data_IF_082268887406
#
_entry.id   IF_082268887406
#
_cell.length_a   1.000
_cell.length_b   1.000
_cell.length_c   1.000
_cell.angle_alpha   90.00
_cell.angle_beta   90.00
_cell.angle_gamma   90.00
#
_symmetry.space_group_name_H-M   'P 1'
#
loop_
_entity.id
_entity.type
_entity.pdbx_description
1 polymer ?
#
# COMPACT_ATOMS: atom_id res chain seq x y z
N UNK A 1 -7.81 -14.85 19.46
CA UNK A 1 -8.75 -13.99 19.71
C UNK A 1 -8.21 -12.74 18.71
N UNK A 2 -6.54 -12.94 18.75
CA UNK A 2 -5.98 -12.23 18.27
C UNK A 2 -5.22 -12.28 17.13
N UNK A 3 -4.98 -13.70 16.67
CA UNK A 3 -5.17 -14.13 15.04
C UNK A 3 -6.14 -13.61 14.45
N UNK A 4 -7.35 -13.84 14.57
CA UNK A 4 -8.42 -13.69 13.97
C UNK A 4 -8.73 -12.23 14.08
N UNK A 5 -8.18 -11.08 14.77
CA UNK A 5 -8.54 -9.79 14.52
C UNK A 5 -7.42 -8.81 13.89
N UNK A 6 -6.23 -9.58 13.72
CA UNK A 6 -5.29 -9.85 12.53
C UNK A 6 -5.47 -9.52 11.18
N UNK A 7 -6.62 -11.24 11.04
CA UNK A 7 -6.49 -12.08 9.93
C UNK A 7 -7.60 -10.55 8.78
N UNK A 8 -8.48 -10.12 10.33
CA UNK A 8 -9.67 -8.95 9.77
C UNK A 8 -9.11 -7.59 9.40
N UNK A 9 -8.42 -7.32 9.85
CA UNK A 9 -7.76 -5.98 9.31
C UNK A 9 -6.93 -6.45 8.42
N UNK A 10 -6.14 -7.60 8.11
CA UNK A 10 -5.43 -7.97 6.79
C UNK A 10 -6.41 -7.96 5.43
N UNK A 11 -7.96 -8.52 5.52
CA UNK A 11 -8.77 -8.08 4.65
C UNK A 11 -9.23 -6.97 4.70
N UNK A 12 -9.51 -6.15 5.53
CA UNK A 12 -10.07 -5.00 5.54
C UNK A 12 -8.89 -4.26 4.75
N UNK A 13 -7.99 -4.32 5.07
CA UNK A 13 -6.81 -3.02 3.97
C UNK A 13 -6.65 -3.90 2.54
N UNK A 14 -7.02 -4.94 2.52
CA UNK A 14 -7.10 -5.60 1.42
C UNK A 14 -8.29 -5.05 0.38
N UNK A 15 -9.67 -4.72 0.23
CA UNK A 15 -10.59 -3.97 0.23
C UNK A 15 -10.04 -2.61 -0.48
N UNK A 16 -9.21 -1.67 0.07
CA UNK A 16 -8.48 -0.94 -0.84
C UNK A 16 -7.46 -1.12 -1.64
N UNK A 17 -7.14 -2.37 -1.32
CA UNK A 17 -6.14 -2.58 -2.10
C UNK A 17 -7.00 -3.22 -3.70
N UNK A 18 -7.37 -4.23 -3.45
CA UNK A 18 -8.45 -3.96 -4.74
C UNK A 18 -9.12 -3.03 -5.38
N UNK A 19 -9.48 -2.05 -4.42
CA UNK A 19 -10.26 -1.05 -5.34
C UNK A 19 -8.82 -0.26 -5.93
N UNK A 20 -8.14 -0.08 -5.73
CA UNK A 20 -6.99 0.51 -6.20
C UNK A 20 -6.34 0.14 -7.26
N UNK A 21 -5.86 -1.47 -7.38
CA UNK A 21 -6.05 -2.09 -8.29
C UNK A 21 -6.96 -2.05 -9.25
N UNK A 22 -8.13 -2.16 -9.19
CA UNK A 22 -9.21 -2.23 -10.27
C UNK A 22 -9.52 -0.46 -10.30
N UNK A 23 -9.06 0.47 -10.04
CA UNK A 23 -8.84 2.31 -9.85
C UNK A 23 -8.90 2.49 -11.44
N UNK A 24 -8.89 1.76 -12.69
CA UNK A 24 -8.35 2.11 -14.02
C UNK A 24 -7.57 3.64 -14.07
N UNK A 25 -6.56 3.55 -13.23
CA UNK A 25 -6.15 4.88 -13.37
C UNK A 25 -4.81 4.57 -14.88
N UNK A 26 -4.82 6.22 -15.31
CA UNK A 26 -4.22 6.11 -16.52
C UNK A 26 -2.60 6.43 -16.29
N UNK A 27 -2.51 6.87 -14.87
CA UNK A 27 -1.24 7.28 -14.59
C UNK A 27 -0.40 6.09 -13.76
N UNK A 28 0.62 6.13 -14.81
CA UNK A 28 1.19 5.10 -14.57
C UNK A 28 3.14 5.52 -14.93
N UNK A 29 3.88 4.74 -13.54
CA UNK A 29 4.96 4.73 -13.60
C UNK A 29 6.18 3.82 -14.02
N UNK A 30 6.68 3.74 -14.89
CA UNK A 30 7.64 2.36 -15.50
C UNK A 30 8.38 1.81 -14.60
N UNK A 31 8.59 0.17 -15.21
CA UNK A 31 9.62 -0.30 -14.44
C UNK A 31 11.06 0.42 -15.03
N UNK A 32 11.15 1.19 -15.50
CA UNK A 32 12.51 1.89 -16.63
C UNK A 32 12.66 2.81 -16.13
N UNK A 33 12.35 3.50 -15.45
CA UNK A 33 12.22 5.09 -14.55
C UNK A 33 13.33 5.12 -13.54
N UNK A 34 14.73 5.25 -13.89
CA UNK A 34 16.03 5.52 -13.54
C UNK A 34 17.00 4.52 -13.55
N UNK A 35 16.59 3.61 -14.61
CA UNK A 35 17.65 2.82 -15.14
C UNK A 35 16.87 1.42 -15.81
N UNK A 36 17.18 0.53 -16.15
CA UNK A 36 16.35 -0.47 -17.05
C UNK A 36 16.00 -1.63 -15.94
N UNK A 37 15.22 -1.63 -16.15
CA UNK A 37 13.68 -2.75 -15.14
C UNK A 37 14.53 -2.53 -13.66
N UNK A 38 14.55 -1.15 -12.92
CA UNK A 38 14.77 -0.73 -11.96
C UNK A 38 13.61 -1.12 -10.47
N UNK A 39 13.91 -1.49 -9.24
CA UNK A 39 13.12 -1.18 -8.14
C UNK A 39 12.46 0.00 -8.03
N UNK A 40 11.89 0.18 -6.67
CA UNK A 40 11.58 1.83 -5.95
C UNK A 40 12.90 2.12 -6.01
N UNK A 41 12.82 3.62 -6.12
CA UNK A 41 13.76 4.26 -6.48
C UNK A 41 13.57 6.06 -5.92
N UNK A 42 14.25 6.87 -5.75
CA UNK A 42 13.49 8.41 -5.55
C UNK A 42 13.00 8.89 -6.72
N UNK A 43 13.51 8.64 -8.33
CA UNK A 43 13.36 8.97 -9.06
C UNK A 43 12.01 8.83 -9.77
N UNK A 44 11.63 7.59 -9.09
CA UNK A 44 10.30 6.88 -9.84
C UNK A 44 9.16 7.94 -8.67
N UNK A 45 9.67 7.63 -7.39
CA UNK A 45 8.58 8.55 -6.21
C UNK A 45 8.40 10.04 -6.74
N UNK A 46 9.56 11.03 -7.16
CA UNK A 46 9.77 12.49 -7.66
C UNK A 46 8.67 12.36 -9.22
N UNK A 47 8.61 11.40 -10.12
CA UNK A 47 7.72 10.77 -11.69
C UNK A 47 6.01 10.84 -10.93
N UNK A 48 5.91 9.62 -10.04
CA UNK A 48 4.48 9.71 -9.22
C UNK A 48 3.92 11.35 -9.12
N UNK A 49 4.63 11.61 -7.75
CA UNK A 49 4.88 13.17 -7.21
C UNK A 49 4.42 14.00 -8.13
N UNK A 50 5.31 14.42 -9.35
CA UNK A 50 4.55 14.90 -11.05
C UNK A 50 3.84 14.99 -11.54
N UNK A 51 3.34 13.73 -11.60
CA UNK A 51 2.00 13.30 -12.26
C UNK A 51 0.65 13.51 -11.42
N UNK A 52 0.94 13.20 -10.07
CA UNK A 52 -0.03 14.10 -9.37
C UNK A 52 -0.28 15.68 -9.47
N UNK A 53 1.02 15.69 -8.76
CA UNK A 53 0.76 17.51 -8.98
C UNK A 53 0.26 18.22 -10.51
N UNK A 54 0.23 17.63 -11.55
CA UNK A 54 0.37 18.47 -12.69
C UNK A 54 -1.62 17.63 -12.78
N UNK A 55 -2.24 16.93 -12.28
CA UNK A 55 -3.83 16.69 -11.94
C UNK A 55 -4.22 17.76 -11.35
N UNK A 56 -3.48 18.56 -10.10
CA UNK A 56 -3.87 19.37 -8.90
C UNK A 56 -4.49 18.35 -7.97
N UNK A 57 -3.92 17.48 -7.68
CA UNK A 57 -3.93 16.82 -6.75
C UNK A 57 -4.00 17.21 -5.24
N UNK A 58 -4.57 17.19 -4.55
CA UNK A 58 -3.98 17.72 -2.97
C UNK A 58 -2.30 17.34 -2.57
N UNK A 59 -1.58 18.15 -1.87
CA UNK A 59 -0.51 17.72 -1.71
C UNK A 59 -0.52 17.12 -0.60
N UNK A 60 -1.45 16.84 0.24
CA UNK A 60 -1.89 16.52 1.55
C UNK A 60 -2.52 14.90 1.41
N UNK A 61 -2.41 14.68 2.73
CA UNK A 61 -3.08 13.18 2.97
C UNK A 61 -2.33 12.27 2.00
N UNK A 62 -1.35 12.52 1.08
CA UNK A 62 -0.69 11.21 0.08
C UNK A 62 -0.36 9.91 0.85
N UNK A 63 -0.82 8.80 0.03
CA UNK A 63 -0.42 7.81 0.83
C UNK A 63 0.30 6.64 -0.13
N UNK A 64 1.20 5.61 -0.19
CA UNK A 64 1.87 4.82 -0.45
C UNK A 64 1.98 3.23 -0.43
N UNK A 65 1.39 2.37 -0.43
CA UNK A 65 1.53 0.79 -0.30
C UNK A 65 2.57 0.54 -1.32
N UNK A 66 3.56 -0.44 -0.34
CA UNK A 66 5.05 -0.54 -1.05
C UNK A 66 5.10 -1.78 0.12
N UNK A 67 6.48 -2.64 -1.14
CA UNK A 67 6.55 -4.24 -0.79
C UNK A 67 7.75 -3.89 0.16
N UNK A 68 8.28 -4.56 0.80
CA UNK A 68 9.24 -4.92 2.01
C UNK A 68 10.53 -4.53 1.20
N UNK A 69 10.31 -5.55 -0.09
CA UNK A 69 11.32 -5.70 -1.05
C UNK A 69 12.09 -4.13 -1.56
N UNK A 70 10.53 -3.48 -1.70
CA UNK A 70 10.78 -1.83 -2.42
C UNK A 70 11.60 -0.98 -1.66
N UNK A 71 11.08 -0.75 -0.20
CA UNK A 71 11.37 -0.63 0.80
C UNK A 71 12.83 -0.54 0.59
N UNK A 72 13.50 -1.78 1.01
CA UNK A 72 14.94 -2.59 1.14
C UNK A 72 15.67 -1.58 -0.03
N UNK A 73 15.09 -1.47 -1.56
CA UNK A 73 16.03 -0.93 -2.34
C UNK A 73 15.85 0.35 -2.32
N UNK A 74 14.77 1.45 -2.11
CA UNK A 74 14.62 2.29 -1.48
C UNK A 74 16.16 3.09 -0.73
N UNK A 75 15.63 2.75 0.22
CA UNK A 75 16.98 2.58 1.61
C UNK A 75 18.70 2.36 0.64
N UNK A 76 18.31 1.41 0.19
CA UNK A 76 20.12 1.12 -0.38
C UNK A 76 20.69 2.17 -1.65
N UNK A 77 19.70 2.76 -1.83
CA UNK A 77 20.27 4.24 -2.94
C UNK A 77 20.52 5.55 -2.03
N UNK A 78 21.93 5.69 -2.74
CA UNK A 78 22.75 6.55 -2.22
C UNK A 78 22.48 7.80 -2.45
N UNK A 79 21.31 8.21 -3.13
CA UNK A 79 20.83 9.86 -2.57
C UNK A 79 19.77 9.82 -1.42
N UNK A 80 19.54 8.68 -0.71
CA UNK A 80 18.93 8.38 0.42
C UNK A 80 19.27 8.28 1.57
N UNK A 81 20.82 7.83 1.54
CA UNK A 81 21.36 7.26 2.76
C UNK A 81 22.42 8.47 2.79
N UNK A 82 22.64 9.65 1.79
CA UNK A 82 22.97 10.61 1.97
C UNK A 82 23.09 11.57 3.22
N UNK A 83 24.10 12.04 3.85
CA UNK A 83 24.11 12.76 5.44
C UNK A 83 22.86 14.39 5.26
N UNK A 84 22.65 15.03 4.32
CA UNK A 84 22.38 15.69 4.00
C UNK A 84 20.77 15.45 3.93
N UNK A 85 20.31 14.38 3.56
CA UNK A 85 18.79 13.92 3.83
C UNK A 85 18.47 13.41 5.45
N UNK A 86 18.33 14.15 6.26
CA UNK A 86 17.94 14.39 7.66
C UNK A 86 16.13 13.45 8.11
N UNK A 87 15.52 13.72 6.69
CA UNK A 87 14.50 12.97 7.00
C UNK A 87 14.60 11.71 6.47
N UNK A 88 15.45 10.98 5.97
CA UNK A 88 15.24 9.78 5.70
C UNK A 88 16.03 9.14 6.83
N UNK A 89 16.88 9.50 7.44
CA UNK A 89 17.41 8.70 8.64
C UNK A 89 16.29 8.70 9.33
N UNK A 90 15.01 9.07 9.98
CA UNK A 90 13.77 9.22 10.52
C UNK A 90 13.07 8.20 9.47
N UNK A 91 12.97 7.91 8.30
CA UNK A 91 12.41 6.75 7.89
C UNK A 91 13.15 5.86 7.83
N UNK A 92 14.34 5.55 8.34
CA UNK A 92 15.58 4.70 8.38
C UNK A 92 15.13 4.23 9.85
N UNK A 93 14.56 4.97 11.07
CA UNK A 93 15.01 4.97 12.37
C UNK A 93 13.34 4.41 12.92
N UNK A 94 12.41 4.39 11.80
CA UNK A 94 10.80 4.38 12.29
C UNK A 94 9.82 5.81 12.65
N UNK A 95 10.68 6.03 13.06
CA UNK A 95 10.42 7.58 13.55
C UNK A 95 9.79 8.80 12.45
N UNK A 96 9.90 8.59 11.26
CA UNK A 96 8.91 9.07 10.18
C UNK A 96 8.68 7.93 9.19
N UNK A 97 6.93 7.97 9.15
CA UNK A 97 6.46 7.09 7.87
C UNK A 97 6.60 8.11 6.91
N UNK A 98 6.97 9.06 6.73
CA UNK A 98 6.78 10.16 5.84
C UNK A 98 8.18 10.44 4.88
N UNK A 99 8.02 10.27 3.53
CA UNK A 99 9.05 11.09 2.68
C UNK A 99 8.59 11.35 1.31
N UNK A 100 9.12 12.55 0.88
CA UNK A 100 8.44 13.20 -0.15
C UNK A 100 7.05 13.45 0.04
N UNK A 101 6.54 14.14 1.14
CA UNK A 101 5.34 14.11 1.24
C UNK A 101 4.20 13.08 1.33
N UNK A 102 4.58 11.61 0.89
CA UNK A 102 3.79 10.56 0.78
C UNK A 102 4.27 9.85 2.37
N UNK A 103 2.99 9.08 2.95
CA UNK A 103 3.08 8.07 4.37
C UNK A 103 3.48 6.76 3.85
N UNK A 104 4.31 6.17 4.11
CA UNK A 104 4.27 5.24 3.35
C UNK A 104 3.41 3.58 4.94
N UNK A 105 3.51 2.86 3.74
CA UNK A 105 2.72 1.51 4.45
C UNK A 105 3.61 0.50 3.43
N UNK A 106 4.36 -0.36 4.43
CA UNK A 106 4.61 -1.64 4.08
C UNK A 106 3.97 -2.54 4.34
N UNK A 107 3.86 -3.44 3.38
CA UNK A 107 3.15 -4.68 3.20
C UNK A 107 4.00 -5.79 2.53
N UNK A 108 3.51 -7.05 3.31
CA UNK A 108 3.96 -8.59 3.25
C UNK A 108 3.58 -8.90 1.84
N UNK A 109 3.74 -9.87 1.25
CA UNK A 109 3.17 -11.01 0.83
C UNK A 109 2.19 -11.73 1.74
N UNK A 110 0.89 -12.09 1.13
CA UNK A 110 -0.37 -12.14 2.53
C UNK A 110 -0.84 -13.17 1.46
N UNK A 111 -1.92 -14.39 2.04
CA UNK A 111 -2.45 -15.10 1.84
C UNK A 111 -3.80 -14.59 0.94
N UNK A 112 -4.93 -13.14 1.69
CA UNK A 112 -5.46 -12.31 1.17
C UNK A 112 -5.21 -11.67 -0.08
N UNK A 113 -4.27 -11.58 -0.89
CA UNK A 113 -3.62 -10.98 -1.74
C UNK A 113 -2.54 -10.47 -1.85
N UNK A 114 -2.82 -8.86 -1.23
CA UNK A 114 -1.27 -8.09 -1.07
C UNK A 114 -1.00 -7.55 -2.78
N UNK A 115 -0.05 -6.78 -2.94
CA UNK A 115 0.45 -6.27 -4.39
C UNK A 115 0.68 -7.24 -5.23
N UNK A 116 -0.15 -6.72 -6.70
CA UNK A 116 0.25 -7.52 -7.56
C UNK A 116 1.54 -7.99 -8.34
N UNK A 117 2.12 -9.31 -8.37
CA UNK A 117 3.18 -9.04 -9.38
C UNK A 117 2.66 -9.93 -10.77
N UNK A 118 3.32 -9.40 -11.47
CA UNK A 118 3.59 -10.24 -13.31
C UNK A 118 4.31 -11.33 -13.05
N UNK A 119 4.12 -12.18 -14.17
CA UNK A 119 5.00 -13.18 -14.51
C UNK A 119 6.05 -12.89 -14.67
N UNK A 120 6.66 -11.45 -15.00
CA UNK A 120 8.13 -10.89 -15.38
C UNK A 120 8.69 -10.87 -13.82
N UNK A 121 7.96 -10.58 -12.54
CA UNK A 121 8.59 -10.51 -11.22
C UNK A 121 8.30 -8.69 -11.40
N UNK A 122 7.33 -8.13 -12.29
CA UNK A 122 7.50 -6.52 -11.82
C UNK A 122 6.39 -6.75 -10.72
N UNK A 123 6.17 -5.95 -9.97
CA UNK A 123 5.70 -5.54 -8.77
C UNK A 123 5.00 -4.08 -9.00
N UNK A 124 3.79 -4.29 -8.49
CA UNK A 124 2.83 -2.95 -9.04
C UNK A 124 2.31 -2.52 -7.32
N UNK A 125 2.88 -1.18 -7.21
CA UNK A 125 3.01 -0.39 -5.93
C UNK A 125 1.66 0.42 -6.13
N UNK A 126 0.94 0.94 -5.49
CA UNK A 126 -0.34 1.98 -5.60
C UNK A 126 0.27 3.52 -4.64
N UNK A 127 -0.31 4.56 -5.41
CA UNK A 127 0.22 5.42 -4.64
C UNK A 127 -1.19 6.72 -4.85
N UNK A 128 -1.84 6.76 -3.84
CA UNK A 128 -2.70 7.49 -3.67
C UNK A 128 -3.53 8.90 -3.18
N UNK A 129 -4.06 9.78 -3.20
CA UNK A 129 -4.65 10.63 -2.54
C UNK A 129 -5.90 9.94 -1.75
N UNK A 130 -6.09 10.28 -0.09
CA UNK A 130 -7.27 9.86 0.78
C UNK A 130 -7.97 10.16 0.34
N UNK A 131 -8.63 11.12 -0.50
CA UNK A 131 -10.65 11.09 -0.69
C UNK A 131 -10.33 10.06 -2.19
N UNK A 132 -8.97 10.25 -2.89
CA UNK A 132 -9.73 9.30 -4.25
C UNK A 132 -9.82 7.79 -3.89
N UNK A 133 -9.73 7.28 -3.31
CA UNK A 133 -10.44 5.99 -2.67
C UNK A 133 -11.80 6.16 -1.09
N UNK A 134 -13.08 5.65 -1.70
CA UNK A 134 -13.85 5.36 -0.73
C UNK A 134 -14.05 3.85 0.04
N UNK A 135 -14.05 3.86 1.11
CA UNK A 135 -14.56 2.70 1.58
C UNK A 135 -15.95 2.75 2.32
N UNK A 136 -16.70 2.12 2.80
CA UNK A 136 -18.06 1.88 3.30
C UNK A 136 -17.99 0.85 3.55
N UNK A 137 -18.55 0.65 5.05
CA UNK A 137 -18.70 -0.25 6.14
C UNK A 137 -20.04 -0.77 5.93
N UNK A 138 -20.43 -1.91 5.04
CA UNK A 138 -21.95 -1.96 5.88
C UNK A 138 -22.40 -2.60 7.08
N UNK A 139 -21.70 -3.81 7.37
CA UNK A 139 -21.42 -4.16 8.24
C UNK A 139 -20.15 -3.66 9.91
N UNK A 140 -20.30 -3.49 10.55
CA UNK A 140 -18.84 -3.46 11.30
C UNK A 140 -18.52 -4.72 11.91
N UNK A 141 -17.12 -4.88 12.63
CA UNK A 141 -16.87 -6.12 12.96
C UNK A 141 -17.15 -6.35 14.09
N UNK A 142 -18.09 -7.72 14.14
CA UNK A 142 -19.22 -8.57 14.93
C UNK A 142 -18.68 -9.97 15.55
N UNK A 143 -17.83 -9.53 16.62
CA UNK A 143 -17.18 -11.21 17.36
C UNK A 143 -18.16 -11.77 17.88
N UNK A 144 -18.82 -13.20 17.55
CA UNK A 144 -19.79 -13.84 18.53
C UNK A 144 -18.74 -15.51 18.96
N UNK A 145 -18.96 -15.27 20.31
CA UNK A 145 -18.18 -16.73 20.89
C UNK A 145 -19.19 -17.42 21.31
N UNK A 146 -19.82 -18.82 20.99
CA UNK A 146 -20.28 -20.00 21.24
C UNK A 146 -19.34 -20.94 21.66
N UNK A 147 -19.76 -22.04 22.82
CA UNK A 147 -19.52 -22.99 23.29
C UNK A 147 -20.08 -24.22 22.34
N UNK A 148 -18.86 -25.15 22.08
CA UNK A 148 -19.84 -26.68 21.61
C UNK A 148 -19.69 -27.50 22.22
N UNK A 149 -20.69 -27.95 22.38
CA UNK A 149 -20.47 -29.24 23.65
C UNK A 149 -19.67 -30.64 22.79
N UNK A 150 -20.04 -30.54 21.99
CA UNK A 150 -19.46 -32.20 20.88
C UNK A 150 -17.98 -31.95 21.31
N UNK A 151 -17.43 -30.71 21.40
CA UNK A 151 -15.95 -31.10 21.05
C UNK A 151 -15.21 -30.03 22.35
N UNK A 152 -16.07 -30.26 23.25
CA UNK A 152 -15.51 -29.45 24.54
C UNK A 152 -14.45 -28.07 24.24
N UNK A 153 -14.85 -27.41 23.48
CA UNK A 153 -14.37 -25.94 22.95
C UNK A 153 -15.13 -24.65 22.72
N UNK A 154 -14.23 -23.59 22.47
CA UNK A 154 -15.11 -22.72 22.08
C UNK A 154 -14.81 -21.91 20.65
N UNK A 155 -16.20 -22.02 19.92
CA UNK A 155 -15.93 -21.64 18.96
C UNK A 155 -16.00 -19.74 18.77
N UNK A 156 -14.72 -19.38 17.87
CA UNK A 156 -14.84 -17.90 17.70
C UNK A 156 -14.76 -17.38 16.65
N UNK A 157 -16.33 -16.81 16.36
CA UNK A 157 -16.25 -16.20 15.00
C UNK A 157 -16.67 -14.77 14.66
N UNK A 158 -15.75 -14.23 13.72
CA UNK A 158 -16.12 -12.74 13.43
C UNK A 158 -16.60 -12.77 12.25
N UNK A 159 -17.37 -11.50 11.76
CA UNK A 159 -18.02 -10.98 10.40
C UNK A 159 -18.49 -9.48 10.19
N UNK A 160 -17.40 -9.08 9.49
CA UNK A 160 -17.63 -8.04 8.94
C UNK A 160 -18.63 -7.98 7.39
N UNK A 161 -18.70 -6.79 7.13
CA UNK A 161 -19.30 -6.31 5.17
C UNK A 161 -18.42 -4.99 5.38
N UNK A 162 -17.48 -4.64 3.78
CA UNK A 162 -17.40 -4.00 3.65
C UNK A 162 -16.38 -3.67 2.25
N UNK A 163 -16.76 -2.70 1.99
CA UNK A 163 -16.27 -2.82 0.12
C UNK A 163 -15.76 -1.50 -0.15
N UNK A 164 -14.79 -1.05 -1.16
CA UNK A 164 -14.01 -0.18 -1.58
C UNK A 164 -14.08 0.12 -2.79
N UNK A 165 -14.12 1.17 -3.07
CA UNK A 165 -14.28 1.96 -4.52
C UNK A 165 -13.38 3.24 -4.96
N UNK A 166 -12.47 3.17 -5.65
CA UNK A 166 -11.41 4.27 -6.35
C UNK A 166 -13.27 5.59 -6.74
N UNK A 167 -12.84 6.46 -6.42
CA UNK A 167 -13.79 7.63 -6.44
C UNK A 167 -13.37 8.47 -8.06
N UNK A 168 -11.74 8.58 -7.54
CA UNK A 168 -11.03 9.79 -8.50
C UNK A 168 -9.61 9.03 -8.73
N UNK A 169 -10.31 8.55 -10.24
CA UNK A 169 -8.69 7.80 -11.07
C UNK A 169 -7.51 8.88 -10.80
N UNK A 170 -7.52 9.73 -11.76
CA UNK A 170 -6.20 11.07 -11.37
C UNK A 170 -5.52 11.09 -10.53
N UNK A 171 -6.57 11.02 -9.42
CA UNK A 171 -5.63 11.02 -7.56
C UNK A 171 -4.81 9.64 -7.11
N UNK A 172 -4.84 8.37 -8.37
CA UNK A 172 -4.33 7.10 -7.92
C UNK A 172 -2.95 6.82 -9.04
N UNK A 173 -1.69 7.06 -8.54
CA UNK A 173 -0.31 6.39 -9.55
C UNK A 173 -0.14 5.04 -9.66
N UNK A 174 -0.04 3.84 -10.45
CA UNK A 174 0.14 2.74 -10.54
C UNK A 174 1.51 3.15 -10.65
N UNK A 175 2.92 2.62 -9.57
CA UNK A 175 4.37 2.68 -9.67
C UNK A 175 4.54 0.80 -10.18
N UNK A 176 5.17 0.82 -11.23
CA UNK A 176 5.64 -0.71 -11.60
C UNK A 176 7.04 -0.88 -11.20
N UNK A 177 7.68 -1.54 -10.42
CA UNK A 177 8.99 -2.03 -9.55
C UNK A 177 8.91 -3.49 -10.02
N UNK A 178 10.25 -3.58 -10.66
CA UNK A 178 11.02 -4.87 -10.75
C UNK A 178 11.51 -5.52 -9.67
N UNK A 179 11.04 -6.36 -8.75
CA UNK A 179 11.80 -7.01 -7.87
C UNK A 179 12.76 -8.30 -8.60
N UNK A 180 13.68 -8.34 -7.85
CA UNK A 180 15.05 -9.20 -8.26
C UNK A 180 15.29 -9.96 -6.96
#
# INVERSE_FOLDING_TARGET
>A
VQVLSNAIGRRHDQEILDALINSGTTLTVANSIGGSATNLNVAKLRNAKQQLDAKNVPPTDRHIAIHANSLASLLSETSVTSSDFNTVKALVSGEVNTFLGFSFYVLGDRDEGGLPIDGSGDRDLFLWQKNSVGLAEGLPVQTKIDYVPEKTSFLVASMFSAGAKAIDADGIVKITCRES
#
